data_IF_527312817978
#
_entry.id   IF_527312817978
#
_cell.length_a   1.000
_cell.length_b   1.000
_cell.length_c   1.000
_cell.angle_alpha   90.00
_cell.angle_beta   90.00
_cell.angle_gamma   90.00
#
_symmetry.space_group_name_H-M   'P 1'
#
loop_
_entity.id
_entity.type
_entity.pdbx_description
1 polymer ?
#
# COMPACT_ATOMS: atom_id res chain seq x y z
N UNK A 1 34.87 -2.46 -45.43
CA UNK A 1 34.39 -1.90 -44.44
C UNK A 1 33.48 -1.43 -43.81
N UNK A 2 32.25 -1.55 -45.01
CA UNK A 2 31.18 -1.03 -44.61
C UNK A 2 30.20 -1.80 -44.05
N UNK A 3 30.47 -3.46 -44.25
CA UNK A 3 29.57 -4.44 -43.96
C UNK A 3 29.52 -4.83 -42.43
N UNK A 4 31.58 -4.11 -41.76
CA UNK A 4 31.22 -4.48 -40.47
C UNK A 4 30.56 -3.47 -39.69
N UNK A 5 30.74 -2.50 -40.04
CA UNK A 5 29.51 -1.66 -39.00
C UNK A 5 27.96 -1.89 -38.87
N UNK A 6 27.51 -2.28 -40.23
CA UNK A 6 26.21 -2.75 -40.41
C UNK A 6 25.74 -3.83 -39.38
N UNK A 7 26.81 -4.50 -39.39
CA UNK A 7 26.54 -5.59 -38.54
C UNK A 7 27.25 -5.17 -36.69
N UNK A 8 27.36 -4.36 -36.57
CA UNK A 8 27.60 -3.73 -35.22
C UNK A 8 26.45 -3.01 -34.97
N UNK A 9 26.20 -2.02 -35.53
CA UNK A 9 24.63 -1.35 -35.30
C UNK A 9 23.56 -2.14 -35.29
N UNK A 10 23.38 -3.62 -35.50
CA UNK A 10 22.67 -4.62 -36.17
C UNK A 10 22.34 -5.36 -34.94
N UNK A 11 23.56 -5.68 -34.25
CA UNK A 11 23.50 -6.18 -32.98
C UNK A 11 23.52 -5.53 -32.07
N UNK A 12 23.74 -3.79 -31.94
CA UNK A 12 23.58 -3.25 -30.55
C UNK A 12 22.11 -2.94 -30.64
N UNK A 13 21.03 -2.47 -31.71
CA UNK A 13 20.24 -2.73 -31.68
C UNK A 13 19.26 -3.62 -31.77
N UNK A 14 19.58 -4.69 -31.59
CA UNK A 14 18.95 -6.31 -31.37
C UNK A 14 19.15 -6.13 -30.04
N UNK A 15 20.88 -5.95 -29.25
CA UNK A 15 20.90 -5.86 -27.73
C UNK A 15 19.96 -5.27 -26.97
N UNK A 16 19.70 -3.87 -27.30
CA UNK A 16 18.56 -2.72 -26.98
C UNK A 16 17.26 -3.77 -26.93
N UNK A 17 16.88 -3.55 -27.55
CA UNK A 17 15.37 -4.47 -27.70
C UNK A 17 15.45 -5.79 -26.66
N UNK A 18 16.09 -6.50 -27.08
CA UNK A 18 16.10 -7.44 -26.00
C UNK A 18 15.95 -7.18 -24.94
N UNK A 19 17.12 -5.82 -24.21
CA UNK A 19 17.06 -5.81 -23.20
C UNK A 19 15.42 -5.18 -22.22
N UNK A 20 14.85 -4.09 -23.34
CA UNK A 20 13.89 -3.45 -23.33
C UNK A 20 13.04 -4.50 -22.23
N UNK A 21 12.65 -5.43 -23.88
CA UNK A 21 11.99 -6.26 -23.54
C UNK A 21 11.51 -7.18 -22.57
N UNK A 22 12.86 -7.21 -21.95
CA UNK A 22 13.17 -8.20 -20.76
C UNK A 22 12.98 -7.99 -19.54
N UNK A 23 13.92 -6.26 -19.47
CA UNK A 23 13.20 -5.49 -18.49
C UNK A 23 11.52 -5.23 -18.26
N UNK A 24 11.10 -4.56 -19.19
CA UNK A 24 9.29 -4.61 -19.23
C UNK A 24 8.27 -5.67 -18.39
N UNK A 25 8.84 -6.98 -19.23
CA UNK A 25 7.96 -8.06 -18.88
C UNK A 25 8.74 -8.13 -17.11
N UNK A 26 10.06 -8.09 -16.88
CA UNK A 26 10.45 -8.33 -15.48
C UNK A 26 9.31 -7.69 -14.80
N UNK A 27 9.56 -6.15 -14.86
CA UNK A 27 9.17 -5.31 -13.91
C UNK A 27 7.53 -5.57 -14.05
N UNK A 28 6.87 -5.56 -14.89
CA UNK A 28 5.61 -6.30 -15.24
C UNK A 28 5.19 -7.58 -14.28
N UNK A 29 5.82 -8.20 -14.04
CA UNK A 29 5.93 -9.68 -13.46
C UNK A 29 5.59 -9.23 -11.98
N UNK A 30 6.78 -8.75 -11.78
CA UNK A 30 7.56 -8.36 -10.30
C UNK A 30 6.56 -7.40 -9.58
N UNK A 31 6.51 -6.39 -10.43
CA UNK A 31 4.70 -5.66 -10.15
C UNK A 31 3.73 -5.85 -9.37
N UNK A 32 3.70 -6.86 -10.60
CA UNK A 32 2.11 -7.32 -10.55
C UNK A 32 1.84 -8.69 -9.24
N UNK A 33 3.25 -9.04 -8.82
CA UNK A 33 3.33 -10.60 -7.59
C UNK A 33 3.44 -9.24 -6.28
N UNK A 34 3.17 -8.23 -6.14
CA UNK A 34 3.18 -6.85 -4.93
C UNK A 34 2.28 -6.87 -4.25
N UNK A 35 1.09 -8.05 -4.27
CA UNK A 35 0.24 -7.97 -3.53
C UNK A 35 1.01 -9.00 -2.21
N UNK A 36 1.51 -8.59 -0.94
CA UNK A 36 1.30 -9.69 -0.12
C UNK A 36 -0.20 -10.39 0.18
N UNK A 37 -0.61 -11.05 0.29
CA UNK A 37 -1.55 -11.90 1.15
C UNK A 37 -2.57 -10.57 2.11
N UNK A 38 -3.63 -10.20 1.59
CA UNK A 38 -4.00 -9.28 2.49
C UNK A 38 -4.19 -9.92 3.88
N UNK A 39 -4.46 -9.80 4.97
CA UNK A 39 -5.52 -10.10 6.32
C UNK A 39 -6.57 -11.05 5.90
N UNK A 40 -6.87 -10.18 5.27
CA UNK A 40 -8.23 -10.85 4.53
C UNK A 40 -8.06 -12.18 3.51
N UNK A 41 -7.37 -12.57 2.69
CA UNK A 41 -7.06 -13.87 2.23
C UNK A 41 -7.13 -14.98 2.96
N UNK A 42 -6.01 -14.47 4.17
CA UNK A 42 -6.05 -15.87 5.49
C UNK A 42 -6.99 -15.49 6.39
N UNK A 43 -7.77 -14.58 6.64
CA UNK A 43 -9.09 -14.79 7.04
C UNK A 43 -9.92 -15.54 6.38
N UNK A 44 -9.93 -15.52 5.32
CA UNK A 44 -11.03 -16.15 4.37
C UNK A 44 -10.82 -17.80 3.60
N UNK A 45 -9.51 -17.92 3.47
CA UNK A 45 -9.14 -19.02 3.06
C UNK A 45 -8.47 -19.72 3.82
N UNK A 46 -7.87 -19.57 5.34
CA UNK A 46 -7.86 -20.59 5.81
C UNK A 46 -8.46 -20.71 7.37
N UNK A 47 -9.24 -20.15 7.44
CA UNK A 47 -10.66 -20.54 8.12
C UNK A 47 -12.04 -21.07 8.16
N UNK A 48 -12.34 -22.28 8.67
CA UNK A 48 -13.29 -22.59 8.19
C UNK A 48 -14.10 -21.76 8.66
N UNK A 49 -15.33 -20.97 8.08
CA UNK A 49 -16.18 -20.10 8.94
C UNK A 49 -17.34 -20.57 8.21
N UNK A 50 -18.63 -20.26 9.54
CA UNK A 50 -19.94 -20.94 9.42
C UNK A 50 -20.06 -19.87 8.08
N UNK A 51 -21.66 -20.03 7.63
CA UNK A 51 -22.36 -19.06 6.61
C UNK A 51 -22.08 -17.70 7.55
N UNK A 52 -23.07 -17.89 8.48
CA UNK A 52 -23.54 -16.74 9.55
C UNK A 52 -22.09 -15.70 10.17
N UNK A 53 -21.00 -16.62 10.23
CA UNK A 53 -19.48 -15.82 10.78
C UNK A 53 -18.89 -14.85 9.07
N UNK A 54 -18.81 -15.70 8.31
CA UNK A 54 -19.06 -15.23 6.74
C UNK A 54 -20.00 -13.76 6.52
N UNK A 55 -20.77 -13.70 6.66
CA UNK A 55 -22.06 -12.95 6.36
C UNK A 55 -21.90 -11.24 7.51
N UNK A 56 -21.11 -11.97 8.78
CA UNK A 56 -20.88 -10.63 9.63
C UNK A 56 -19.65 -10.09 9.57
N UNK A 57 -18.54 -10.99 9.29
CA UNK A 57 -17.36 -10.55 8.83
C UNK A 57 -17.49 -9.61 7.66
N UNK A 58 -18.22 -9.37 6.34
CA UNK A 58 -18.47 -8.75 5.12
C UNK A 58 -19.04 -7.80 5.65
N UNK A 59 -19.63 -7.49 6.68
CA UNK A 59 -20.62 -6.37 7.24
C UNK A 59 -19.33 -5.54 7.61
N UNK A 60 -18.47 -6.29 8.76
CA UNK A 60 -17.45 -5.55 9.74
C UNK A 60 -16.55 -5.07 8.61
N UNK A 61 -16.25 -5.69 7.26
CA UNK A 61 -15.14 -5.57 5.77
C UNK A 61 -15.56 -3.88 5.66
N UNK A 62 -16.93 -3.97 5.02
CA UNK A 62 -17.76 -2.93 3.96
C UNK A 62 -17.68 -1.57 5.04
N UNK A 63 -17.49 -1.66 6.46
CA UNK A 63 -17.77 -0.71 7.21
C UNK A 63 -16.35 -0.07 6.83
N UNK A 64 -15.28 -1.05 7.70
CA UNK A 64 -13.70 -0.64 7.22
C UNK A 64 -13.25 0.08 6.01
N UNK A 65 -13.66 -0.70 5.00
CA UNK A 65 -13.47 0.07 3.87
C UNK A 65 -13.84 0.92 3.50
N UNK A 66 -15.28 1.17 3.67
CA UNK A 66 -15.67 2.99 3.58
C UNK A 66 -15.11 3.74 4.47
N UNK A 67 -14.58 3.57 5.59
CA UNK A 67 -13.87 4.24 6.36
C UNK A 67 -12.21 4.97 6.40
N UNK A 68 -11.48 3.49 5.60
CA UNK A 68 -9.93 3.92 5.35
C UNK A 68 -9.68 4.27 4.20
N UNK A 69 -10.13 4.72 3.01
CA UNK A 69 -9.29 5.59 2.22
C UNK A 69 -9.40 6.91 2.90
N UNK A 70 -10.88 7.67 3.47
CA UNK A 70 -10.37 8.59 4.37
C UNK A 70 -9.25 9.00 5.18
N UNK A 71 -8.84 8.08 5.80
CA UNK A 71 -7.84 7.87 7.07
C UNK A 71 -6.71 8.07 6.68
N UNK A 72 -6.29 7.49 5.52
CA UNK A 72 -5.17 7.44 4.74
C UNK A 72 -5.18 8.40 4.03
N UNK A 73 -6.28 9.59 3.29
CA UNK A 73 -6.10 10.85 2.67
C UNK A 73 -5.45 11.47 3.35
N UNK A 74 -6.05 11.31 5.20
CA UNK A 74 -5.41 12.61 5.93
C UNK A 74 -4.26 11.88 6.56
N UNK A 75 -3.90 11.08 6.76
CA UNK A 75 -2.48 10.77 6.71
C UNK A 75 -1.23 10.88 5.45
N UNK A 76 -2.03 11.10 4.02
CA UNK A 76 -1.37 11.46 2.75
C UNK A 76 -1.14 13.38 3.29
N UNK A 77 -2.04 13.78 3.36
CA UNK A 77 -2.24 15.86 3.60
C UNK A 77 -0.88 16.05 4.26
N UNK A 78 -1.42 15.33 5.53
CA UNK A 78 -0.31 15.89 6.72
C UNK A 78 1.05 15.39 6.73
N UNK A 79 1.18 14.26 5.73
CA UNK A 79 2.64 14.05 5.10
C UNK A 79 3.17 15.46 4.13
N UNK A 80 2.45 15.63 3.28
CA UNK A 80 2.46 16.72 2.07
C UNK A 80 2.52 18.51 3.01
N UNK A 81 1.85 18.65 4.10
CA UNK A 81 1.95 19.30 5.37
C UNK A 81 3.30 19.77 5.85
N UNK A 82 3.81 18.77 6.34
CA UNK A 82 5.31 18.28 6.95
C UNK A 82 6.25 18.27 6.06
N UNK A 83 5.92 18.17 4.62
CA UNK A 83 6.73 18.16 3.65
C UNK A 83 7.43 19.77 3.34
N UNK A 84 6.11 20.34 2.67
CA UNK A 84 6.54 21.85 2.74
C UNK A 84 6.42 22.28 3.83
N UNK A 85 6.43 21.87 5.26
CA UNK A 85 6.82 23.19 6.68
C UNK A 85 8.58 22.97 6.25
N UNK A 86 8.79 22.07 6.02
CA UNK A 86 10.23 21.03 5.80
C UNK A 86 10.84 22.39 4.98
N UNK A 87 10.29 22.52 3.80
CA UNK A 87 10.85 23.15 2.55
C UNK A 87 11.14 25.00 2.73
N UNK A 88 10.56 25.04 3.80
CA UNK A 88 10.04 26.78 4.25
C UNK A 88 10.86 26.78 5.16
N UNK A 89 10.89 25.93 6.47
CA UNK A 89 12.00 26.22 7.41
C UNK A 89 13.55 26.14 7.49
N UNK A 90 14.22 26.48 8.21
CA UNK A 90 15.70 26.53 7.91
C UNK A 90 16.31 25.77 9.51
N UNK A 91 14.97 24.62 10.06
CA UNK A 91 15.39 23.61 11.02
C UNK A 91 13.81 23.19 10.93
N UNK A 92 14.27 22.86 12.45
CA UNK A 92 13.07 22.07 13.11
C UNK A 92 12.07 23.16 13.76
N UNK A 93 11.30 24.02 13.61
CA UNK A 93 10.97 25.29 13.94
C UNK A 93 9.35 25.18 14.35
N UNK A 94 8.32 26.15 14.57
CA UNK A 94 7.45 25.89 15.17
C UNK A 94 6.56 25.05 14.29
N UNK A 95 6.92 25.81 12.87
CA UNK A 95 5.58 25.48 12.06
C UNK A 95 6.40 23.70 11.36
N UNK A 96 7.36 23.53 11.50
CA UNK A 96 7.67 21.78 10.95
C UNK A 96 7.01 21.13 12.61
N UNK A 97 7.17 21.31 13.91
CA UNK A 97 6.81 20.78 14.87
C UNK A 97 5.05 20.53 14.98
N UNK A 98 4.14 21.81 14.47
CA UNK A 98 3.04 21.40 14.39
C UNK A 98 2.48 20.59 13.41
N UNK A 99 2.97 20.30 12.22
CA UNK A 99 3.01 19.74 11.24
C UNK A 99 3.19 17.99 11.25
N UNK A 100 4.02 17.96 11.91
CA UNK A 100 4.99 16.51 13.10
C UNK A 100 3.60 16.31 14.08
N UNK A 101 3.17 17.39 14.80
CA UNK A 101 1.80 17.00 15.62
C UNK A 101 0.65 16.29 15.07
N UNK A 102 0.52 17.18 13.26
CA UNK A 102 -0.93 16.70 12.57
C UNK A 102 -0.58 15.32 11.89
N UNK A 103 0.42 14.85 11.44
CA UNK A 103 0.68 13.62 11.05
C UNK A 103 0.85 12.83 12.29
N UNK A 104 1.42 12.58 13.39
CA UNK A 104 0.78 12.12 14.58
C UNK A 104 -0.68 12.05 14.84
N UNK A 105 -1.53 12.58 14.67
CA UNK A 105 -2.93 12.44 15.09
C UNK A 105 -3.38 12.02 13.94
N UNK A 106 -3.14 12.12 12.72
CA UNK A 106 -3.45 11.21 11.45
C UNK A 106 -3.42 10.45 11.74
N UNK A 107 -2.08 9.84 11.85
CA UNK A 107 -1.35 8.07 11.75
C UNK A 107 -2.29 7.66 12.99
N UNK A 108 -2.66 8.25 14.05
CA UNK A 108 -3.11 7.82 15.47
C UNK A 108 -4.55 7.10 15.28
N UNK A 109 -5.30 8.21 14.13
CA UNK A 109 -6.75 8.06 14.23
C UNK A 109 -6.85 6.68 13.22
N UNK A 110 -5.91 6.33 11.91
CA UNK A 110 -5.66 5.27 11.22
C UNK A 110 -5.31 4.11 11.76
N UNK A 111 -4.45 4.08 12.90
CA UNK A 111 -3.88 2.93 13.64
C UNK A 111 -5.20 2.50 14.52
N UNK A 112 -5.75 3.05 15.56
CA UNK A 112 -6.75 3.04 16.34
C UNK A 112 -8.03 2.62 15.39
N UNK A 113 -8.65 2.91 14.55
CA UNK A 113 -9.52 2.62 13.54
C UNK A 113 -9.22 1.36 13.18
N UNK A 114 -7.91 0.37 12.72
CA UNK A 114 -7.47 -0.52 11.96
C UNK A 114 -7.48 -1.74 13.18
N UNK A 115 -6.93 -1.06 14.64
CA UNK A 115 -6.40 -2.06 15.70
C UNK A 115 -8.46 -2.36 16.26
N UNK A 116 -9.57 -1.46 15.98
CA UNK A 116 -10.53 -2.27 16.39
C UNK A 116 -10.91 -2.84 15.20
N UNK A 117 -10.82 -2.48 14.16
CA UNK A 117 -11.84 -3.77 12.97
C UNK A 117 -11.26 -5.19 13.38
N UNK A 118 -9.54 -5.08 13.34
CA UNK A 118 -8.98 -6.54 13.89
C UNK A 118 -9.75 -6.77 15.16
N UNK A 119 -9.87 -6.32 16.35
CA UNK A 119 -10.62 -6.51 17.52
C UNK A 119 -11.88 -7.00 16.77
N UNK A 120 -12.66 -6.35 16.03
CA UNK A 120 -14.20 -6.81 15.94
C UNK A 120 -14.05 -8.06 14.76
N UNK A 121 -13.27 -8.45 14.01
CA UNK A 121 -13.46 -9.72 13.16
C UNK A 121 -12.84 -10.92 14.23
N UNK A 122 -12.14 -10.32 15.38
CA UNK A 122 -11.76 -11.61 16.21
C UNK A 122 -12.71 -11.76 17.32
N UNK A 123 -14.04 -11.01 17.85
CA UNK A 123 -15.02 -11.12 17.79
C UNK A 123 -16.00 -12.16 17.48
N UNK A 124 -15.74 -11.96 16.10
CA UNK A 124 -17.09 -13.29 15.29
C UNK A 124 -16.53 -14.51 15.31
N UNK A 125 -15.02 -14.54 15.25
CA UNK A 125 -14.14 -16.04 15.03
C UNK A 125 -14.58 -16.61 16.77
N UNK A 126 -14.24 -15.75 17.60
CA UNK A 126 -14.28 -16.71 19.34
C UNK A 126 -15.62 -17.17 19.29
N UNK A 127 -15.99 -18.84 19.17
CA UNK A 127 -16.88 -18.72 19.89
C UNK A 127 -17.40 -18.36 21.57
N UNK A 128 -18.74 -17.91 21.59
CA UNK A 128 -19.32 -17.29 22.86
C UNK A 128 -19.17 -17.95 23.73
N UNK A 129 -17.99 -17.72 24.73
CA UNK A 129 -17.97 -17.89 26.14
C UNK A 129 -19.11 -17.33 27.20
#
# INVERSE_FOLDING_TARGET
>A
MRNGWRAIVLTAVLAALASAAGTWIGASWVMNRREPPSLHDIVHDELELTADQHARIEVIEARFAALRPGLEAEVRAANQELARAIEQSDGDGPQVQAAVDHFHVAMGALQKETIAHVFEMRSVLTPSR
#
